data_IF_219034492581
#
_entry.id   IF_219034492581
#
_cell.length_a   1.000
_cell.length_b   1.000
_cell.length_c   1.000
_cell.angle_alpha   90.00
_cell.angle_beta   90.00
_cell.angle_gamma   90.00
#
_symmetry.space_group_name_H-M   'P 1'
#
loop_
_entity.id
_entity.type
_entity.pdbx_description
1 polymer ?
#
# COMPACT_ATOMS: atom_id res chain seq x y z
N UNK A 1 -19.66 -16.26 11.54
CA UNK A 1 -17.82 -16.57 12.26
C UNK A 1 -17.17 -16.46 10.80
N UNK A 2 -16.79 -15.47 10.42
CA UNK A 2 -15.77 -14.91 8.94
C UNK A 2 -14.50 -15.91 9.82
N UNK A 3 -14.34 -17.23 9.50
CA UNK A 3 -12.79 -17.32 9.49
C UNK A 3 -11.69 -17.19 8.50
N UNK A 4 -10.45 -17.11 8.22
CA UNK A 4 -9.51 -16.81 7.45
C UNK A 4 -9.67 -16.39 6.39
N UNK A 5 -10.43 -17.23 5.71
CA UNK A 5 -11.16 -16.67 4.01
C UNK A 5 -11.52 -15.16 4.56
N UNK A 6 -12.20 -14.91 5.24
CA UNK A 6 -12.51 -13.54 5.82
C UNK A 6 -11.76 -12.45 5.46
N UNK A 7 -10.30 -12.50 6.14
CA UNK A 7 -9.47 -11.81 6.11
C UNK A 7 -8.33 -11.86 4.83
N UNK A 8 -9.08 -12.76 3.65
CA UNK A 8 -7.98 -12.49 2.66
C UNK A 8 -9.09 -11.64 1.60
N UNK A 9 -10.11 -11.81 1.79
CA UNK A 9 -11.33 -10.90 0.71
C UNK A 9 -11.54 -9.24 1.37
N UNK A 10 -11.26 -9.36 2.65
CA UNK A 10 -10.73 -7.85 3.17
C UNK A 10 -9.38 -7.44 2.39
N UNK A 11 -8.31 -8.26 2.40
CA UNK A 11 -6.90 -7.57 2.07
C UNK A 11 -6.94 -7.51 0.42
N UNK A 12 -7.77 -8.29 -0.50
CA UNK A 12 -7.96 -7.61 -1.57
C UNK A 12 -8.86 -6.94 -1.91
N UNK A 13 -9.70 -6.74 -1.37
CA UNK A 13 -10.46 -5.35 -1.54
C UNK A 13 -9.97 -3.97 -0.95
N UNK A 14 -9.22 -4.39 0.49
CA UNK A 14 -8.73 -3.00 0.71
C UNK A 14 -7.39 -2.74 -0.44
N UNK A 15 -6.26 -3.78 -0.64
CA UNK A 15 -5.21 -3.68 -1.69
C UNK A 15 -6.01 -2.87 -2.77
N UNK A 16 -7.04 -3.11 -3.78
CA UNK A 16 -7.51 -2.29 -4.69
C UNK A 16 -8.15 -1.16 -4.97
N UNK A 17 -8.93 -1.06 -3.60
CA UNK A 17 -9.39 0.42 -3.29
C UNK A 17 -8.16 1.39 -2.70
N UNK A 18 -7.26 1.09 -1.59
CA UNK A 18 -5.99 2.14 -1.77
C UNK A 18 -4.99 2.56 -2.68
N UNK A 19 -5.32 1.18 -3.72
CA UNK A 19 -4.83 1.52 -5.12
C UNK A 19 -5.13 2.30 -6.28
N UNK A 20 -6.28 2.09 -6.46
CA UNK A 20 -7.19 3.14 -6.96
C UNK A 20 -7.44 4.67 -6.23
N UNK A 21 -7.22 5.06 -5.26
CA UNK A 21 -6.89 6.02 -4.40
C UNK A 21 -5.31 6.49 -4.19
N UNK A 22 -4.56 5.63 -5.07
CA UNK A 22 -3.41 6.25 -4.80
C UNK A 22 -3.05 6.45 -6.43
N UNK A 23 -2.76 5.39 -6.85
CA UNK A 23 -1.87 5.14 -8.08
C UNK A 23 -2.61 5.89 -9.38
N UNK A 24 -2.07 7.03 -9.81
CA UNK A 24 -2.19 8.10 -10.45
C UNK A 24 -1.62 7.56 -12.14
N UNK A 25 -1.60 6.93 -13.18
CA UNK A 25 -0.80 6.55 -14.57
C UNK A 25 -0.36 7.82 -15.41
N UNK A 26 1.40 7.95 -14.92
CA UNK A 26 2.15 8.65 -15.36
C UNK A 26 2.19 9.92 -15.40
N UNK A 27 1.53 10.07 -13.98
CA UNK A 27 1.17 11.39 -12.73
C UNK A 27 1.82 11.41 -11.38
N UNK A 28 1.96 10.13 -11.03
CA UNK A 28 2.67 10.23 -9.84
C UNK A 28 3.97 8.90 -10.01
N UNK A 29 4.66 9.15 -9.16
CA UNK A 29 6.47 7.94 -9.13
C UNK A 29 5.87 7.20 -8.17
N UNK A 30 5.85 6.17 -8.28
CA UNK A 30 5.80 4.59 -8.25
C UNK A 30 7.05 3.73 -8.62
N UNK A 31 7.73 3.88 -8.28
CA UNK A 31 9.38 4.10 -7.99
C UNK A 31 9.62 2.95 -6.77
N UNK A 32 10.90 1.91 -6.86
CA UNK A 32 11.37 1.36 -5.90
C UNK A 32 10.28 0.50 -4.41
N UNK A 33 9.29 0.28 -5.10
CA UNK A 33 7.52 -0.36 -4.44
C UNK A 33 7.22 0.57 -3.69
N UNK A 34 7.15 1.33 -3.72
CA UNK A 34 6.73 2.56 -2.75
C UNK A 34 4.96 1.68 -2.86
N UNK A 35 4.34 2.71 -1.43
CA UNK A 35 2.83 2.03 -1.04
C UNK A 35 2.26 2.90 0.15
N UNK A 36 1.11 3.05 -0.12
CA UNK A 36 0.45 3.77 1.35
C UNK A 36 0.22 3.11 2.49
N UNK A 37 0.20 2.17 2.06
CA UNK A 37 -0.35 0.80 3.18
C UNK A 37 -0.40 -0.36 2.60
N UNK A 38 0.16 -1.38 4.16
CA UNK A 38 1.00 -2.72 4.12
C UNK A 38 -0.32 -2.93 4.74
N UNK A 39 -1.17 -4.17 4.76
CA UNK A 39 -1.58 -4.83 5.84
C UNK A 39 -0.49 -5.63 6.68
N UNK A 40 -0.50 -5.52 7.75
CA UNK A 40 0.83 -6.37 8.56
C UNK A 40 -0.23 -7.47 9.28
N UNK A 41 0.10 -8.50 9.52
CA UNK A 41 -0.37 -9.74 10.20
C UNK A 41 -2.28 -9.39 10.93
N UNK A 42 -3.07 -10.48 10.85
CA UNK A 42 -3.96 -10.59 11.23
C UNK A 42 -4.55 -10.99 12.98
N UNK A 43 -4.27 -10.16 13.59
CA UNK A 43 -4.27 -10.24 15.19
C UNK A 43 -5.70 -10.34 15.46
N UNK A 44 -5.65 -11.57 16.78
CA UNK A 44 -6.74 -11.77 17.12
C UNK A 44 -6.51 -11.39 19.45
N UNK A 45 -7.54 -9.96 19.35
CA UNK A 45 -7.62 -9.68 20.30
C UNK A 45 -8.49 -10.92 21.59
N UNK A 46 -7.88 -11.10 22.63
CA UNK A 46 -8.44 -11.60 23.92
C UNK A 46 -10.14 -11.11 23.74
N UNK A 47 -11.14 -11.67 24.38
CA UNK A 47 -12.30 -11.20 24.18
C UNK A 47 -13.16 -10.04 24.57
N UNK A 48 -11.98 -10.06 25.99
CA UNK A 48 -11.87 -9.39 27.20
C UNK A 48 -11.25 -7.64 27.34
N UNK A 49 -10.21 -7.97 25.91
CA UNK A 49 -9.59 -6.73 25.49
C UNK A 49 -10.00 -5.35 25.06
N UNK A 50 -9.95 -4.31 26.04
CA UNK A 50 -10.20 -3.24 25.55
C UNK A 50 -9.88 -2.60 24.49
N UNK A 51 -10.52 -1.45 23.91
CA UNK A 51 -10.07 -1.04 22.72
C UNK A 51 -8.77 -0.05 23.08
N UNK A 52 -8.71 0.52 24.04
CA UNK A 52 -7.72 1.55 24.83
C UNK A 52 -6.12 0.62 24.59
N UNK A 53 -6.64 -0.76 25.03
CA UNK A 53 -5.68 -1.70 25.65
C UNK A 53 -5.34 -2.38 23.89
N UNK A 54 -6.47 -2.69 23.22
CA UNK A 54 -5.64 -2.94 21.79
C UNK A 54 -4.72 -1.86 20.56
N UNK A 55 -5.38 -0.68 21.18
CA UNK A 55 -4.43 0.65 20.63
C UNK A 55 -3.13 0.59 20.74
N UNK A 56 -2.77 0.25 22.59
CA UNK A 56 -1.55 0.08 22.92
C UNK A 56 -0.65 -0.76 22.18
N UNK A 57 -1.52 -1.96 22.14
CA UNK A 57 -0.17 -3.29 21.85
C UNK A 57 0.00 -3.31 20.10
N UNK A 58 -1.11 -2.46 19.55
CA UNK A 58 -0.58 -2.26 18.11
C UNK A 58 0.18 -1.45 18.11
N UNK A 59 0.26 -0.41 18.88
CA UNK A 59 1.22 0.75 18.56
C UNK A 59 2.98 0.08 19.25
N UNK A 60 2.57 -0.18 20.15
CA UNK A 60 4.17 -1.20 20.87
C UNK A 60 4.47 -2.06 19.72
N UNK A 61 3.57 -2.92 18.93
CA UNK A 61 3.95 -3.97 17.63
C UNK A 61 4.69 -2.68 16.99
N UNK A 62 3.88 -2.11 16.43
CA UNK A 62 4.27 -0.81 15.13
C UNK A 62 5.69 0.09 15.51
N UNK A 63 5.99 -0.13 16.98
CA UNK A 63 7.17 0.67 17.06
C UNK A 63 8.36 -0.37 16.84
N UNK A 64 8.10 -1.72 17.56
CA UNK A 64 9.24 -2.87 16.98
C UNK A 64 9.17 -3.24 15.71
N UNK A 65 8.45 -2.90 14.62
CA UNK A 65 8.15 -3.02 13.32
C UNK A 65 9.34 -2.00 12.48
N UNK A 66 8.90 -0.57 13.04
CA UNK A 66 10.15 0.55 12.88
C UNK A 66 11.13 0.13 13.63
N UNK A 67 11.91 -0.26 14.13
CA UNK A 67 12.85 -0.16 15.12
C UNK A 67 13.71 -1.45 14.22
N UNK A 68 13.16 -2.37 13.36
CA UNK A 68 13.54 -3.46 12.95
C UNK A 68 13.73 -2.61 11.59
N UNK A 69 12.73 -1.86 10.91
CA UNK A 69 13.11 -1.53 9.57
C UNK A 69 14.36 -0.19 9.55
N UNK A 70 14.55 0.05 10.51
CA UNK A 70 15.32 1.05 10.77
C UNK A 70 16.85 0.62 11.00
N UNK A 71 16.86 -1.13 11.74
CA UNK A 71 18.01 -1.50 11.98
C UNK A 71 18.02 -2.12 10.57
N UNK A 72 17.75 -2.67 9.67
CA UNK A 72 17.57 -3.30 8.27
C UNK A 72 18.57 -1.94 7.42
N UNK A 73 17.69 -0.97 7.51
CA UNK A 73 18.54 0.63 6.63
C UNK A 73 19.51 1.01 6.81
N UNK A 74 19.96 0.37 8.63
CA UNK A 74 21.67 1.21 8.98
C UNK A 74 22.60 0.00 8.11
N UNK A 75 21.96 -1.39 8.26
CA UNK A 75 22.55 -2.36 7.99
C UNK A 75 22.80 -2.62 6.80
N UNK A 76 21.92 -2.01 5.67
CA UNK A 76 22.52 -2.51 4.18
C UNK A 76 23.25 -1.46 3.49
N UNK A 77 23.00 -0.42 4.30
CA UNK A 77 23.87 1.06 3.81
C UNK A 77 25.68 0.53 4.26
N UNK A 78 25.80 -0.35 5.40
CA UNK A 78 27.45 -0.67 5.76
C UNK A 78 27.74 -1.87 5.04
N UNK A 79 26.72 -2.72 4.55
CA UNK A 79 27.31 -3.81 3.74
C UNK A 79 27.96 -3.50 2.48
N UNK A 80 28.60 -4.50 2.25
CA UNK A 80 29.56 -4.39 0.72
C UNK A 80 28.56 -4.85 -0.15
N UNK A 81 28.91 -4.60 -1.35
CA UNK A 81 28.19 -5.03 -2.38
C UNK A 81 28.53 -6.12 -3.25
N UNK A 82 27.27 -7.35 -2.82
CA UNK A 82 27.34 -8.84 -2.93
C UNK A 82 27.72 -8.67 -4.35
N UNK A 83 28.41 -9.56 -5.06
CA UNK A 83 28.53 -9.76 -6.35
C UNK A 83 27.50 -10.72 -6.92
N UNK A 84 26.95 -11.48 -6.11
CA UNK A 84 26.84 -13.07 -7.05
C UNK A 84 25.42 -13.11 -6.22
N UNK A 85 24.37 -13.89 -6.94
CA UNK A 85 22.94 -14.81 -6.69
C UNK A 85 21.71 -14.05 -5.85
N UNK A 86 20.85 -13.43 -6.46
CA UNK A 86 19.77 -12.93 -6.05
C UNK A 86 19.33 -11.41 -6.65
N UNK A 87 19.03 -11.57 -8.08
CA UNK A 87 18.45 -10.70 -8.54
C UNK A 87 19.17 -8.93 -8.63
N UNK A 88 18.31 -7.94 -8.85
CA UNK A 88 18.64 -6.48 -9.10
C UNK A 88 18.32 -6.14 -7.29
N UNK A 89 17.89 -6.85 -6.60
CA UNK A 89 17.40 -6.52 -5.39
C UNK A 89 18.17 -6.16 -4.30
N UNK A 90 19.39 -5.83 -3.97
CA UNK A 90 20.36 -5.59 -3.15
C UNK A 90 20.71 -3.75 -3.08
N UNK A 91 20.64 -3.67 -4.38
CA UNK A 91 21.45 -2.20 -4.49
C UNK A 91 21.02 -1.25 -4.33
N UNK A 92 19.39 -1.62 -4.38
CA UNK A 92 18.60 -0.34 -4.29
C UNK A 92 17.73 0.17 -2.91
N UNK A 93 18.35 -0.78 -1.65
CA UNK A 93 17.48 -0.82 -0.37
C UNK A 93 18.15 0.37 0.53
N UNK A 94 18.63 1.11 -0.24
CA UNK A 94 19.12 2.69 0.44
C UNK A 94 18.07 3.60 0.22
N UNK A 95 17.15 3.15 -1.04
CA UNK A 95 16.00 3.62 -1.12
C UNK A 95 14.37 3.65 -0.69
N UNK A 96 14.59 2.55 0.24
CA UNK A 96 13.18 1.78 0.45
C UNK A 96 13.36 2.41 2.01
N UNK A 97 12.97 3.87 1.93
CA UNK A 97 12.44 4.92 3.38
C UNK A 97 10.91 4.60 3.71
N UNK A 98 10.92 4.36 5.34
CA UNK A 98 10.07 4.59 5.41
C UNK A 98 9.94 5.51 6.49
N UNK A 99 8.61 6.91 6.04
CA UNK A 99 8.57 8.27 6.00
C UNK A 99 8.33 8.42 7.32
N UNK A 100 8.50 9.42 8.35
CA UNK A 100 7.76 9.62 9.47
C UNK A 100 6.36 9.87 9.93
N UNK A 101 5.79 10.04 9.00
CA UNK A 101 4.50 10.35 8.86
C UNK A 101 3.88 9.06 9.81
N UNK A 102 4.13 7.46 8.71
CA UNK A 102 3.66 6.51 8.57
C UNK A 102 4.34 6.06 9.93
N UNK A 103 5.25 5.90 10.49
CA UNK A 103 5.84 6.04 11.99
C UNK A 103 4.82 6.24 13.07
N UNK A 104 4.24 7.92 12.83
CA UNK A 104 3.92 8.13 13.78
C UNK A 104 2.29 8.04 14.03
N UNK A 105 1.86 7.58 12.93
CA UNK A 105 0.66 6.92 12.62
C UNK A 105 0.05 5.01 12.34
N UNK A 106 -0.96 4.97 13.11
CA UNK A 106 -1.26 3.51 12.93
C UNK A 106 -2.24 3.52 12.40
N UNK A 107 -3.16 2.57 11.46
CA UNK A 107 -4.47 2.46 11.03
C UNK A 107 -5.12 1.32 11.22
N UNK A 108 -6.07 0.97 12.34
CA UNK A 108 -6.58 -0.31 13.16
C UNK A 108 -7.98 -0.46 12.00
N UNK A 109 -8.35 -1.92 11.18
CA UNK A 109 -9.42 -2.38 11.03
C UNK A 109 -9.64 -3.54 11.50
N UNK A 110 -11.26 -2.95 12.55
CA UNK A 110 -11.83 -4.36 13.18
C UNK A 110 -11.91 -5.32 12.34
N UNK A 111 -12.25 -6.25 12.20
CA UNK A 111 -12.90 -7.06 11.31
C UNK A 111 -14.19 -7.47 11.26
N UNK A 112 -14.67 -7.17 12.17
CA UNK A 112 -16.72 -7.51 12.64
C UNK A 112 -16.96 -5.90 11.98
N UNK A 113 -16.26 -4.58 11.75
CA UNK A 113 -16.77 -3.66 10.90
C UNK A 113 -16.78 -4.24 9.51
N UNK A 114 -16.34 -5.17 8.93
CA UNK A 114 -16.43 -5.53 7.51
C UNK A 114 -16.98 -6.84 7.24
N UNK A 115 -17.76 -6.71 6.52
CA UNK A 115 -18.52 -7.83 5.81
C UNK A 115 -18.86 -7.76 3.80
N UNK A 116 -18.69 -9.24 3.75
CA UNK A 116 -18.90 -9.74 2.59
C UNK A 116 -19.68 -8.37 1.70
N UNK A 117 -20.99 -7.71 2.18
CA UNK A 117 -21.71 -6.99 1.22
C UNK A 117 -21.32 -5.52 1.68
N UNK A 118 -20.26 -5.03 1.93
CA UNK A 118 -19.50 -3.44 2.17
C UNK A 118 -18.96 -3.60 0.06
N UNK A 119 -19.83 -2.68 0.34
CA UNK A 119 -19.24 -1.90 -1.63
C UNK A 119 -18.05 -1.06 -1.66
N UNK A 120 -18.24 0.02 -0.64
CA UNK A 120 -17.54 0.86 -0.22
C UNK A 120 -16.62 1.14 0.83
N UNK A 121 -15.37 0.69 0.67
CA UNK A 121 -14.62 0.57 1.97
C UNK A 121 -14.08 1.51 2.85
N UNK A 122 -14.24 3.24 1.89
CA UNK A 122 -14.06 4.02 2.44
C UNK A 122 -14.60 4.51 3.49
N UNK A 123 -15.63 3.98 3.76
CA UNK A 123 -17.04 4.03 4.68
C UNK A 123 -16.44 3.37 6.35
N UNK A 124 -15.86 2.14 5.68
CA UNK A 124 -15.49 1.29 6.94
C UNK A 124 -15.06 2.31 7.91
N UNK A 125 -15.58 2.09 9.47
CA UNK A 125 -14.77 2.63 10.26
C UNK A 125 -13.53 2.10 11.08
N UNK A 126 -12.73 2.85 11.30
CA UNK A 126 -11.49 2.50 11.52
C UNK A 126 -10.89 3.10 12.53
N UNK A 127 -9.81 2.73 13.84
CA UNK A 127 -9.25 3.55 14.99
C UNK A 127 -8.04 3.99 14.07
N UNK A 128 -7.69 5.94 13.85
CA UNK A 128 -6.49 6.00 13.59
C UNK A 128 -5.64 6.66 14.79
N UNK A 129 -4.60 5.96 15.19
CA UNK A 129 -3.75 6.36 16.22
C UNK A 129 -2.66 7.02 16.25
N UNK A 130 -2.51 8.07 16.97
CA UNK A 130 -0.65 8.22 17.29
C UNK A 130 0.01 7.51 17.97
N UNK A 131 1.30 7.40 17.60
CA UNK A 131 2.20 5.90 17.98
C UNK A 131 3.05 6.96 19.51
N UNK A 132 3.23 8.58 19.36
CA UNK A 132 4.30 9.15 19.75
C UNK A 132 5.44 9.31 19.51
N UNK A 133 5.71 8.50 18.43
CA UNK A 133 6.99 8.64 17.45
C UNK A 133 6.73 9.72 16.54
N UNK A 134 7.59 11.10 17.24
CA UNK A 134 7.45 12.37 16.26
C UNK A 134 9.22 12.65 15.78
N UNK A 135 9.91 11.46 15.62
CA UNK A 135 11.19 11.68 15.27
C UNK A 135 10.80 11.92 13.42
N UNK A 136 11.45 13.17 13.00
CA UNK A 136 11.67 13.65 11.59
C UNK A 136 10.58 13.91 10.96
N UNK A 137 9.34 14.80 12.22
CA UNK A 137 8.16 15.18 11.44
C UNK A 137 8.68 16.63 11.86
N UNK A 138 7.92 17.45 10.84
CA UNK A 138 8.46 18.72 10.68
C UNK A 138 7.33 19.65 11.72
N UNK A 139 6.48 18.95 12.38
CA UNK A 139 5.54 19.66 13.05
C UNK A 139 4.43 18.06 13.99
N UNK A 140 4.64 18.32 15.08
CA UNK A 140 3.48 17.13 16.17
C UNK A 140 2.03 17.16 15.21
N UNK A 141 2.33 15.34 15.36
CA UNK A 141 0.55 15.34 14.71
C UNK A 141 -0.54 15.43 15.98
N UNK A 142 -2.14 15.90 15.56
CA UNK A 142 -3.03 15.82 16.07
C UNK A 142 -4.10 15.91 15.38
N UNK A 143 -5.44 15.61 15.93
CA UNK A 143 -6.87 15.25 14.90
C UNK A 143 -7.41 16.44 14.72
N UNK A 144 -6.77 17.82 15.07
CA UNK A 144 -7.70 18.87 14.94
C UNK A 144 -8.59 19.04 13.44
N UNK A 145 -7.27 18.83 12.37
CA UNK A 145 -8.19 18.58 10.81
C UNK A 145 -9.17 17.52 10.68
N UNK A 146 -9.33 16.77 11.79
CA UNK A 146 -10.09 15.93 11.11
C UNK A 146 -11.22 15.78 12.12
N UNK A 147 -11.26 16.11 13.32
CA UNK A 147 -12.16 16.85 14.66
C UNK A 147 -13.29 16.46 14.07
N UNK A 148 -14.28 17.13 13.23
CA UNK A 148 -15.79 16.56 12.55
C UNK A 148 -15.85 15.99 12.10
N UNK A 149 -14.92 14.52 11.35
CA UNK A 149 -15.04 13.46 11.38
C UNK A 149 -14.98 12.38 12.25
N UNK A 150 -14.54 12.56 13.48
CA UNK A 150 -14.79 11.97 14.39
C UNK A 150 -16.07 11.12 14.75
N UNK A 151 -16.07 9.89 14.76
CA UNK A 151 -17.28 9.15 14.84
C UNK A 151 -17.51 8.65 16.46
N UNK A 152 -16.43 8.53 16.73
CA UNK A 152 -15.82 7.92 18.04
C UNK A 152 -14.37 8.26 18.72
N UNK A 153 -14.59 8.89 20.03
CA UNK A 153 -13.81 9.10 20.88
C UNK A 153 -13.32 8.14 21.37
N UNK A 154 -11.46 7.73 21.52
CA UNK A 154 -11.21 6.63 22.80
C UNK A 154 -10.27 7.34 23.24
N UNK A 155 -9.42 8.23 23.09
CA UNK A 155 -8.55 9.08 23.77
C UNK A 155 -7.75 9.88 22.91
N UNK A 156 -6.98 11.14 23.47
CA UNK A 156 -6.20 11.75 23.24
C UNK A 156 -5.23 11.71 21.66
N UNK A 157 -4.77 10.28 21.55
CA UNK A 157 -4.04 9.38 20.92
C UNK A 157 -4.25 8.71 19.88
N UNK A 158 -6.07 8.04 20.32
CA UNK A 158 -6.33 7.13 19.79
C UNK A 158 -8.24 7.83 18.98
N UNK A 159 -8.93 7.97 17.55
CA UNK A 159 -10.23 8.54 17.37
C UNK A 159 -11.14 7.10 16.36
N UNK A 160 -11.43 7.26 15.89
CA UNK A 160 -12.94 6.02 15.25
C UNK A 160 -12.98 7.10 13.95
N UNK A 161 -12.95 7.20 12.85
CA UNK A 161 -13.17 7.85 11.68
C UNK A 161 -13.39 6.69 10.67
N UNK A 162 -14.08 7.29 9.63
CA UNK A 162 -14.07 6.23 8.34
C UNK A 162 -12.57 6.49 7.13
N UNK A 163 -12.32 4.81 6.71
CA UNK A 163 -11.39 4.68 6.08
C UNK A 163 -10.18 6.03 5.68
N UNK A 164 -11.62 6.43 4.58
CA UNK A 164 -11.23 7.43 3.54
C UNK A 164 -10.36 8.78 4.67
N UNK A 165 -11.08 9.23 5.02
CA UNK A 165 -10.60 10.62 6.46
C UNK A 165 -9.09 10.08 7.17
N UNK A 166 -9.20 9.01 7.47
CA UNK A 166 -7.92 8.01 8.03
C UNK A 166 -6.74 8.07 6.56
N UNK A 167 -7.17 7.79 5.32
CA UNK A 167 -5.92 8.11 4.39
C UNK A 167 -5.62 9.55 3.91
N UNK A 168 -7.06 10.09 3.76
CA UNK A 168 -6.94 11.27 3.41
C UNK A 168 -5.76 12.19 4.47
N UNK A 169 -6.10 11.46 6.09
CA UNK A 169 -4.91 12.55 7.25
C UNK A 169 -3.55 12.20 6.80
N UNK A 170 -3.22 11.01 6.59
CA UNK A 170 -2.07 10.38 6.62
C UNK A 170 -1.31 11.13 5.64
N UNK A 171 -2.27 11.08 3.99
CA UNK A 171 -1.46 11.40 2.63
C UNK A 171 -1.13 13.08 3.43
N UNK A 172 -2.34 14.07 3.64
CA UNK A 172 -1.77 15.10 3.75
C UNK A 172 -0.98 15.57 4.60
N UNK A 173 -0.79 14.58 5.84
CA UNK A 173 0.71 14.90 6.65
C UNK A 173 1.92 14.33 5.38
N UNK A 174 1.82 13.50 5.04
CA UNK A 174 2.91 12.80 4.07
C UNK A 174 3.26 14.09 3.13
N UNK A 175 2.42 15.23 2.28
CA UNK A 175 3.01 15.92 1.50
C UNK A 175 3.22 17.15 2.04
N UNK A 176 3.10 17.93 3.65
CA UNK A 176 3.73 18.36 4.52
C UNK A 176 5.08 18.38 4.56
N UNK A 177 5.16 17.00 5.15
CA UNK A 177 6.68 16.57 4.79
C UNK A 177 7.27 16.96 3.79
N UNK A 178 6.73 16.37 2.77
CA UNK A 178 7.94 16.72 1.08
C UNK A 178 7.59 17.90 1.28
N UNK A 179 6.72 19.06 1.70
CA UNK A 179 6.79 19.72 1.03
C UNK A 179 8.06 20.77 2.16
N UNK A 180 8.28 20.42 2.86
CA UNK A 180 9.10 20.76 3.60
C UNK A 180 10.78 19.89 3.74
N UNK A 181 10.65 18.72 3.12
CA UNK A 181 11.48 18.22 3.12
C UNK A 181 12.29 17.80 1.61
N UNK A 182 11.23 18.13 0.69
CA UNK A 182 11.39 17.43 -0.02
C UNK A 182 11.01 16.14 -0.39
N UNK A 183 11.02 15.19 -1.46
CA UNK A 183 10.31 13.82 -1.78
C UNK A 183 11.13 12.83 -1.34
N UNK A 184 11.19 11.70 -0.27
CA UNK A 184 12.37 11.06 -0.18
C UNK A 184 11.92 9.62 -0.46
N UNK A 185 12.21 8.72 -1.08
CA UNK A 185 13.99 9.07 -1.51
C UNK A 185 13.70 10.05 -2.80
N UNK A 186 14.85 10.88 -2.93
CA UNK A 186 15.11 11.63 -3.75
C UNK A 186 14.83 10.82 -5.05
N UNK A 187 13.75 11.57 -5.69
CA UNK A 187 13.77 10.68 -7.14
C UNK A 187 14.85 10.51 -8.18
N UNK A 188 15.44 11.56 -8.51
CA UNK A 188 16.40 11.63 -9.24
C UNK A 188 17.96 10.60 -8.68
N UNK A 189 18.17 10.92 -7.58
CA UNK A 189 19.48 10.08 -7.10
C UNK A 189 18.41 8.54 -7.37
N UNK A 190 17.45 8.32 -6.12
CA UNK A 190 17.25 6.98 -7.02
C UNK A 190 16.73 5.70 -7.90
N UNK A 191 16.59 6.80 -9.12
CA UNK A 191 16.90 6.47 -10.45
C UNK A 191 17.58 6.59 -11.31
N UNK A 192 18.86 7.19 -10.79
CA UNK A 192 20.27 7.64 -11.43
C UNK A 192 21.07 5.88 -12.00
N UNK A 193 21.04 5.90 -13.37
CA UNK A 193 21.70 5.25 -13.96
C UNK A 193 20.92 3.86 -13.86
N UNK A 194 19.40 3.98 -14.09
CA UNK A 194 18.39 2.95 -13.74
C UNK A 194 18.67 2.15 -12.75
N UNK A 195 19.05 2.21 -11.21
CA UNK A 195 19.28 1.83 -10.27
C UNK A 195 18.02 1.61 -9.53
N UNK A 196 16.77 1.02 -10.65
CA UNK A 196 15.58 1.13 -9.78
C UNK A 196 14.83 -0.59 -10.58
N UNK A 197 14.01 -0.88 -9.64
CA UNK A 197 12.69 -1.84 -9.64
C UNK A 197 12.20 -2.06 -11.06
N UNK A 198 12.66 -1.61 -12.03
CA UNK A 198 12.14 -1.64 -13.76
C UNK A 198 12.29 -3.29 -14.01
N UNK A 199 11.47 -3.74 -13.94
CA UNK A 199 11.88 -5.69 -14.89
C UNK A 199 12.40 -5.47 -15.78
N UNK A 200 13.07 -4.61 -16.35
CA UNK A 200 13.16 -4.23 -17.71
C UNK A 200 14.94 -3.96 -17.68
N UNK A 201 15.73 -4.76 -18.82
CA UNK A 201 17.23 -4.60 -18.82
C UNK A 201 16.93 -3.45 -19.07
N UNK A 202 18.75 -2.62 -19.01
CA UNK A 202 19.04 -1.43 -19.61
C UNK A 202 19.41 -1.03 -20.67
N UNK A 203 19.35 -2.18 -21.81
CA UNK A 203 19.16 -2.74 -23.20
C UNK A 203 18.26 -2.05 -23.52
N UNK A 204 16.73 -2.44 -23.32
CA UNK A 204 15.27 -2.34 -24.13
C UNK A 204 14.98 -0.87 -23.42
N UNK A 205 15.80 -0.14 -22.87
CA UNK A 205 15.33 0.92 -22.01
C UNK A 205 14.94 2.40 -22.73
N UNK A 206 15.98 2.41 -23.77
CA UNK A 206 15.54 3.12 -25.00
C UNK A 206 14.41 3.21 -25.82
N UNK A 207 13.88 1.74 -26.04
CA UNK A 207 12.67 1.14 -26.72
C UNK A 207 12.11 1.71 -25.84
N UNK A 208 11.76 1.54 -24.79
CA UNK A 208 10.37 1.19 -24.24
C UNK A 208 10.27 2.74 -23.80
N UNK A 209 11.14 3.39 -23.59
CA UNK A 209 10.93 5.28 -23.25
C UNK A 209 10.28 5.68 -24.72
N UNK A 210 11.22 5.36 -25.98
CA UNK A 210 10.20 5.98 -27.12
C UNK A 210 9.29 5.35 -27.48
N UNK A 211 8.57 4.05 -27.09
CA UNK A 211 7.19 3.86 -26.84
C UNK A 211 6.21 4.55 -26.22
N UNK A 212 6.97 5.66 -24.78
CA UNK A 212 6.27 5.81 -24.79
C UNK A 212 5.86 7.30 -24.40
N UNK A 213 6.57 7.78 -25.81
CA UNK A 213 6.58 9.06 -26.26
C UNK A 213 7.81 10.24 -26.06
N UNK A 214 8.52 9.33 -25.19
CA UNK A 214 10.27 10.10 -24.92
C UNK A 214 11.03 10.52 -26.01
N UNK A 215 11.98 10.97 -25.85
CA UNK A 215 12.42 11.81 -26.78
C UNK A 215 13.83 11.49 -27.19
N UNK A 216 14.85 11.90 -27.19
CA UNK A 216 16.34 11.53 -27.56
C UNK A 216 17.04 11.94 -26.30
N UNK A 217 16.26 12.69 -25.47
CA UNK A 217 16.77 12.87 -24.04
C UNK A 217 17.23 12.24 -23.26
N UNK A 218 18.87 12.18 -22.74
CA UNK A 218 18.80 11.35 -21.35
C UNK A 218 17.84 10.86 -20.59
N UNK A 219 18.08 9.47 -20.71
CA UNK A 219 16.84 8.96 -19.56
C UNK A 219 17.23 9.20 -18.16
N UNK A 220 16.37 9.84 -17.65
CA UNK A 220 16.97 10.34 -16.45
C UNK A 220 16.07 10.66 -15.31
N UNK A 221 15.77 10.35 -13.79
CA UNK A 221 14.21 10.26 -12.92
C UNK A 221 13.16 9.55 -13.38
N UNK A 222 12.62 9.80 -12.28
CA UNK A 222 11.44 9.03 -12.22
C UNK A 222 10.54 8.14 -13.98
N UNK A 223 10.20 7.13 -13.77
CA UNK A 223 9.59 6.64 -15.15
C UNK A 223 8.08 7.52 -15.55
N UNK A 224 7.56 7.83 -14.79
CA UNK A 224 6.61 8.89 -14.94
C UNK A 224 6.79 10.21 -15.63
N UNK A 225 8.34 10.94 -16.20
CA UNK A 225 8.19 12.04 -16.38
C UNK A 225 8.87 11.41 -18.09
N UNK A 226 9.12 10.37 -18.01
CA UNK A 226 9.49 9.61 -19.80
C UNK A 226 8.09 9.54 -20.47
N UNK A 227 6.88 9.80 -20.13
CA UNK A 227 5.92 9.30 -20.52
C UNK A 227 5.32 10.90 -20.86
N UNK A 228 5.08 10.80 -22.73
CA UNK A 228 4.20 11.83 -23.18
C UNK A 228 2.83 11.79 -22.74
N UNK A 229 2.04 12.58 -21.75
CA UNK A 229 0.71 12.34 -21.61
C UNK A 229 -0.10 12.97 -22.19
N UNK A 230 -0.11 14.01 -23.69
CA UNK A 230 -0.65 13.96 -24.68
C UNK A 230 -0.88 12.35 -25.67
N UNK A 231 -0.43 11.70 -25.43
CA UNK A 231 0.01 10.83 -26.75
C UNK A 231 -0.67 9.43 -25.55
N UNK A 232 -0.33 9.40 -24.30
CA UNK A 232 -0.79 8.22 -23.62
C UNK A 232 -1.57 9.26 -22.32
N UNK A 233 -3.41 9.10 -22.55
CA UNK A 233 -3.72 9.91 -22.19
C UNK A 233 -4.82 9.39 -21.22
N UNK A 234 -4.11 8.52 -20.09
CA UNK A 234 -4.84 7.89 -18.67
C UNK A 234 -4.43 6.61 -19.43
N UNK A 235 -4.61 5.48 -18.48
CA UNK A 235 -4.16 3.98 -17.93
C UNK A 235 -4.15 3.27 -19.34
N UNK A 236 -3.58 2.53 -19.46
CA UNK A 236 -2.67 1.71 -21.20
C UNK A 236 -4.36 0.70 -20.81
N UNK A 237 -4.97 0.23 -21.53
CA UNK A 237 -6.01 -0.84 -21.54
C UNK A 237 -5.31 -2.02 -21.16
N UNK A 238 -4.19 -2.42 -21.42
CA UNK A 238 -3.68 -3.55 -21.19
C UNK A 238 -3.33 -3.45 -20.06
N UNK A 239 -2.22 -2.40 -19.31
CA UNK A 239 -2.11 -2.44 -17.69
C UNK A 239 -2.85 -2.82 -17.15
N UNK A 240 -4.34 -1.68 -17.70
CA UNK A 240 -5.38 -2.03 -16.38
C UNK A 240 -5.86 -2.99 -16.48
N UNK A 241 -5.79 -4.01 -17.41
CA UNK A 241 -6.69 -5.62 -17.98
C UNK A 241 -5.51 -6.05 -17.11
N UNK A 242 -4.41 -6.34 -16.88
CA UNK A 242 -3.32 -7.16 -16.02
C UNK A 242 -3.71 -6.97 -14.54
N UNK A 243 -3.37 -5.88 -13.83
CA UNK A 243 -4.05 -5.51 -13.05
C UNK A 243 -5.70 -6.18 -12.39
N UNK A 244 -6.54 -5.70 -13.38
CA UNK A 244 -7.92 -6.54 -13.11
C UNK A 244 -7.47 -7.90 -13.04
N UNK A 245 -6.98 -8.38 -13.92
CA UNK A 245 -6.98 -10.01 -14.34
C UNK A 245 -6.34 -10.56 -13.00
N UNK A 246 -5.64 -9.68 -12.18
CA UNK A 246 -5.12 -10.80 -10.89
C UNK A 246 -6.01 -9.67 -9.57
N UNK A 247 -5.75 -8.69 -9.30
CA UNK A 247 -6.50 -7.88 -7.77
C UNK A 247 -7.89 -8.26 -8.24
N UNK A 248 -8.23 -7.48 -9.19
CA UNK A 248 -10.18 -7.42 -9.36
C UNK A 248 -10.58 -8.96 -9.81
N UNK A 249 -9.92 -9.87 -10.12
CA UNK A 249 -10.35 -11.40 -10.00
C UNK A 249 -10.19 -12.22 -8.84
N UNK A 250 -8.90 -11.45 -8.01
CA UNK A 250 -9.06 -12.20 -6.54
C UNK A 250 -9.89 -11.50 -6.07
N UNK A 251 -10.29 -10.54 -5.56
CA UNK A 251 -11.57 -9.88 -4.59
C UNK A 251 -12.57 -10.52 -5.49
N UNK A 252 -13.15 -10.59 -6.55
CA UNK A 252 -14.50 -11.19 -6.90
C UNK A 252 -14.38 -12.81 -6.64
N UNK A 253 -13.70 -13.66 -7.07
CA UNK A 253 -13.20 -14.68 -6.14
C UNK A 253 -13.64 -15.17 -5.17
N UNK A 254 -12.57 -14.34 -4.25
CA UNK A 254 -13.02 -14.73 -2.54
C UNK A 254 -14.44 -14.04 -1.98
N UNK A 255 -14.83 -12.91 -2.92
CA UNK A 255 -16.40 -12.36 -2.38
C UNK A 255 -17.44 -13.20 -3.06
N UNK A 256 -17.44 -14.31 -4.38
CA UNK A 256 -18.18 -14.97 -4.74
C UNK A 256 -17.97 -16.38 -3.89
N UNK A 257 -16.96 -17.02 -3.31
CA UNK A 257 -16.82 -17.78 -2.69
C UNK A 257 -17.65 -17.86 -1.23
N UNK A 258 -17.33 -16.64 -0.93
CA UNK A 258 -17.82 -16.46 0.66
C UNK A 258 -19.40 -16.55 0.67
N UNK A 259 -20.06 -15.44 -0.68
CA UNK A 259 -21.61 -15.46 -0.89
C UNK A 259 -21.91 -17.27 -0.92
N UNK A 260 -21.15 -17.70 -1.24
CA UNK A 260 -22.08 -19.36 -2.25
C UNK A 260 -21.70 -19.90 -0.32
N UNK A 261 -20.67 -19.75 0.55
CA UNK A 261 -21.19 -20.56 1.46
C UNK A 261 -21.46 -19.85 2.72
N UNK A 262 -21.90 -18.57 2.62
CA UNK A 262 -23.23 -18.09 3.40
C UNK A 262 -24.52 -18.36 2.95
N UNK A 263 -25.06 -18.55 1.48
CA UNK A 263 -26.05 -19.40 1.03
C UNK A 263 -25.83 -20.32 1.30
N UNK A 264 -25.39 -21.16 2.10
CA UNK A 264 -25.22 -22.92 2.01
C UNK A 264 -24.42 -23.58 1.01
N UNK A 265 -24.34 -23.29 -0.28
CA UNK A 265 -23.78 -23.92 -1.51
C UNK A 265 -22.13 -24.25 -1.23
N UNK A 266 -22.56 -25.57 -1.40
CA UNK A 266 -21.18 -26.44 -1.26
C UNK A 266 -19.72 -25.94 -2.15
N UNK A 267 -19.12 -25.97 -2.18
CA UNK A 267 -17.53 -25.75 -3.35
C UNK A 267 -17.27 -27.01 -3.54
N UNK A 268 -18.02 -27.99 -3.99
CA UNK A 268 -17.85 -28.77 -4.58
C UNK A 268 -17.17 -28.66 -6.18
N UNK A 269 -15.82 -28.74 -6.44
CA UNK A 269 -15.56 -28.63 -7.86
C UNK A 269 -16.54 -28.91 -9.37
N UNK A 270 -16.84 -28.25 -9.80
CA UNK A 270 -17.58 -29.27 -10.57
C UNK A 270 -16.16 -29.45 -11.93
N UNK A 271 -15.68 -30.23 -11.64
CA UNK A 271 -14.83 -30.76 -12.91
C UNK A 271 -15.84 -30.94 -14.56
N UNK A 272 -15.74 -29.60 -15.01
CA UNK A 272 -16.27 -29.57 -17.02
C UNK A 272 -15.50 -30.55 -17.04
N UNK A 273 -16.30 -32.01 -17.10
CA UNK A 273 -16.32 -33.47 -17.69
C UNK A 273 -16.29 -32.36 -19.02
N UNK A 274 -15.34 -32.36 -20.11
CA UNK A 274 -14.86 -31.97 -21.89
C UNK A 274 -15.97 -33.22 -22.03
N UNK A 275 -17.06 -33.46 -22.63
CA UNK A 275 -17.47 -34.57 -23.22
C UNK A 275 -16.52 -34.99 -24.47
N UNK A 276 -15.91 -35.86 -24.50
CA UNK A 276 -15.96 -36.19 -25.81
C UNK A 276 -16.47 -36.57 -26.81
N UNK A 277 -16.12 -35.20 -27.91
CA UNK A 277 -17.31 -35.56 -29.14
C UNK A 277 -17.16 -37.04 -29.69
N UNK A 278 -18.31 -37.64 -29.56
CA UNK A 278 -18.38 -38.78 -30.62
C UNK A 278 -18.11 -38.61 -31.79
#
# INVERSE_FOLDING_TARGET
>A
MPGATGCLLLRCALHNWLYNKWYRPYRNDIESHQFIAKLFYPYRPPPDMSTVSLVTHVNDLHGKICDRVATYQQEVVTLPPRSSSGGPHFRDQEFLILQSPFKAVTIILLEDNFNIRVTDLGKLPVLITLTGEDSGLSQELNFKSISHHVTKFISDTAVQVPLHIAIDFITAQNQREIAVSGPQPDPLKSTLGFRNGLSVHPEDLPLIVSSLGGGDEPIEGPSSTWVDTTIHTGWPRVNAFDDKRVYQWEEKHERWKMLRQVAGISLSYVRIRRRKSI
#
